data_IF_339946151982
#
_entry.id   IF_339946151982
#
_cell.length_a   1.000
_cell.length_b   1.000
_cell.length_c   1.000
_cell.angle_alpha   90.00
_cell.angle_beta   90.00
_cell.angle_gamma   90.00
#
_symmetry.space_group_name_H-M   'P 1'
#
loop_
_entity.id
_entity.type
_entity.pdbx_description
1 polymer ?
#
# COMPACT_ATOMS: atom_id res chain seq x y z
N UNK A 1 -14.41 -8.53 -9.33
CA UNK A 1 -13.76 -8.50 -8.10
C UNK A 1 -14.03 -8.86 -6.84
N UNK A 2 -15.47 -8.59 -6.50
CA UNK A 2 -16.08 -9.07 -4.97
C UNK A 2 -15.94 -10.63 -4.80
N UNK A 3 -15.81 -11.27 -5.71
CA UNK A 3 -15.66 -12.86 -5.47
C UNK A 3 -14.16 -13.40 -5.02
N UNK A 4 -12.99 -13.12 -5.41
CA UNK A 4 -12.06 -12.96 -5.29
C UNK A 4 -11.65 -12.71 -4.17
N UNK A 5 -12.34 -11.42 -3.54
CA UNK A 5 -11.95 -10.72 -2.16
C UNK A 5 -12.32 -11.83 -1.22
N UNK A 6 -13.87 -11.88 -1.21
CA UNK A 6 -14.50 -12.90 -0.57
C UNK A 6 -13.76 -14.20 -0.27
N UNK A 7 -13.20 -15.30 -1.17
CA UNK A 7 -12.43 -16.31 -1.49
C UNK A 7 -11.28 -15.97 -0.65
N UNK A 8 -10.11 -14.56 -0.39
CA UNK A 8 -9.25 -14.58 -0.10
C UNK A 8 -9.44 -13.82 1.03
N UNK A 9 -10.52 -14.09 2.11
CA UNK A 9 -11.14 -13.16 2.93
C UNK A 9 -9.93 -11.84 3.02
N UNK A 10 -9.65 -11.07 2.13
CA UNK A 10 -9.40 -9.68 1.67
C UNK A 10 -10.22 -8.92 2.99
N UNK A 11 -9.76 -8.26 3.57
CA UNK A 11 -10.47 -7.22 4.92
C UNK A 11 -10.25 -5.93 4.48
N UNK A 12 -9.01 -5.55 4.19
CA UNK A 12 -8.18 -4.28 3.45
C UNK A 12 -9.58 -3.49 2.77
N UNK A 13 -9.48 -2.01 2.66
CA UNK A 13 -10.34 -1.06 1.80
C UNK A 13 -9.83 -1.23 0.53
N UNK A 14 -10.47 -1.86 0.05
CA UNK A 14 -10.01 -2.48 -1.76
C UNK A 14 -11.01 -1.38 -2.72
N UNK A 15 -10.01 -0.81 -3.71
CA UNK A 15 -10.45 0.17 -4.25
C UNK A 15 -10.52 -0.50 -6.13
N UNK A 16 -11.46 0.26 -7.04
CA UNK A 16 -11.43 0.00 -8.79
C UNK A 16 -10.81 0.76 -9.45
N UNK A 17 -10.15 0.68 -9.81
CA UNK A 17 -9.49 2.30 -11.10
C UNK A 17 -10.48 1.96 -12.42
N UNK A 18 -11.03 1.69 -12.60
CA UNK A 18 -12.32 1.11 -13.76
C UNK A 18 -11.14 1.21 -15.24
N UNK A 19 -10.52 2.45 -15.49
CA UNK A 19 -10.04 2.84 -16.53
C UNK A 19 -7.99 2.38 -16.94
N UNK A 20 -7.84 2.12 -15.29
CA UNK A 20 -6.36 1.30 -15.15
C UNK A 20 -5.64 2.71 -15.25
N UNK A 21 -5.73 3.95 -15.03
CA UNK A 21 -5.09 5.12 -15.06
C UNK A 21 -3.94 5.38 -14.05
N UNK A 22 -4.15 5.18 -12.77
CA UNK A 22 -3.41 4.59 -11.86
C UNK A 22 -3.33 6.43 -11.57
N UNK A 23 -3.95 6.89 -11.99
CA UNK A 23 -3.52 8.60 -12.12
C UNK A 23 -3.25 9.55 -10.84
N UNK A 24 -2.25 10.20 -10.78
CA UNK A 24 -1.55 10.76 -9.86
C UNK A 24 -0.53 10.16 -8.69
N UNK A 25 -0.32 9.16 -9.44
CA UNK A 25 0.03 7.72 -8.64
C UNK A 25 1.83 7.48 -10.05
N UNK A 26 3.15 7.16 -9.63
CA UNK A 26 3.73 7.28 -9.99
C UNK A 26 4.50 5.34 -10.28
N UNK A 27 2.95 4.68 -10.98
CA UNK A 27 2.85 3.65 -11.08
C UNK A 27 3.72 2.68 -12.24
N UNK A 28 4.79 2.46 -12.23
CA UNK A 28 5.89 1.88 -13.46
C UNK A 28 5.69 0.63 -13.94
N UNK A 29 5.02 0.04 -13.01
CA UNK A 29 4.74 -1.95 -13.04
C UNK A 29 4.13 -2.29 -12.08
N UNK A 30 3.72 -3.24 -11.88
CA UNK A 30 3.09 -4.16 -10.99
C UNK A 30 3.74 -5.34 -10.04
N UNK A 31 3.82 -5.74 -8.93
CA UNK A 31 3.20 -5.05 -8.19
C UNK A 31 3.68 -3.80 -7.68
N UNK A 32 3.24 -2.83 -7.23
CA UNK A 32 4.17 -1.30 -7.00
C UNK A 32 2.88 -0.75 -5.46
N UNK A 33 3.89 -0.20 -4.07
CA UNK A 33 3.51 -0.09 -3.02
C UNK A 33 4.40 1.34 -2.46
N UNK A 34 3.22 1.72 -1.87
CA UNK A 34 3.44 3.32 -1.36
C UNK A 34 3.27 3.66 0.00
N UNK A 35 3.77 3.55 0.95
CA UNK A 35 3.80 3.98 2.70
C UNK A 35 3.67 5.80 2.31
N UNK A 36 2.51 6.27 2.76
CA UNK A 36 2.09 7.80 2.94
C UNK A 36 2.00 7.62 4.61
N UNK A 37 2.30 8.98 4.88
CA UNK A 37 2.38 9.57 6.63
C UNK A 37 1.16 9.90 6.64
N UNK A 38 0.77 9.81 7.85
CA UNK A 38 -0.82 10.64 8.67
C UNK A 38 -0.75 12.06 8.23
N UNK A 39 0.13 12.66 7.68
CA UNK A 39 0.04 14.01 7.09
C UNK A 39 0.15 13.96 5.87
N UNK A 40 -0.01 13.08 4.98
CA UNK A 40 -0.20 13.01 3.53
C UNK A 40 0.93 13.33 2.49
N UNK A 41 2.12 12.88 3.25
CA UNK A 41 3.41 12.68 2.83
C UNK A 41 3.90 11.50 2.07
N UNK A 42 4.48 11.46 1.08
CA UNK A 42 4.82 10.07 0.49
C UNK A 42 6.39 9.68 1.45
N UNK A 43 6.67 8.33 2.31
CA UNK A 43 7.87 8.17 3.01
C UNK A 43 8.73 7.12 1.95
N UNK A 44 7.51 6.12 1.13
CA UNK A 44 8.34 5.11 0.38
C UNK A 44 7.52 4.35 -0.90
N UNK A 45 8.09 4.27 -1.65
CA UNK A 45 8.16 3.66 -2.78
C UNK A 45 8.87 2.14 -2.74
N UNK A 46 8.24 1.02 -2.89
CA UNK A 46 8.52 -0.52 -3.73
C UNK A 46 7.83 -0.92 -4.83
N UNK A 47 8.95 -1.45 -6.28
CA UNK A 47 8.37 -2.23 -6.98
C UNK A 47 8.80 -3.72 -6.36
N UNK A 48 7.71 -4.49 -7.01
CA UNK A 48 7.96 -5.52 -6.63
C UNK A 48 7.07 -6.45 -5.58
N UNK A 49 7.33 -7.67 -5.36
CA UNK A 49 6.35 -8.33 -4.02
C UNK A 49 7.51 -8.11 -2.98
N UNK A 50 6.35 -8.16 -1.56
CA UNK A 50 7.21 -8.06 -0.26
C UNK A 50 6.50 -9.11 0.22
N UNK A 51 7.49 -8.92 1.51
CA UNK A 51 6.88 -9.85 2.53
C UNK A 51 6.43 -8.69 3.08
N UNK A 52 5.51 -8.71 3.89
CA UNK A 52 4.75 -7.61 4.61
C UNK A 52 4.86 -7.93 6.05
N UNK A 53 5.07 -9.42 6.88
CA UNK A 53 4.74 -9.66 8.10
C UNK A 53 5.95 -9.86 8.55
N UNK A 54 6.90 -9.24 8.48
CA UNK A 54 8.59 -8.91 8.96
C UNK A 54 8.53 -7.99 9.91
N UNK A 55 9.72 -8.12 11.12
CA UNK A 55 9.45 -7.50 11.75
C UNK A 55 10.48 -5.84 11.31
N UNK A 56 10.55 -5.72 10.35
CA UNK A 56 11.64 -4.98 9.68
C UNK A 56 10.45 -4.14 9.22
N UNK A 57 9.43 -4.67 8.54
CA UNK A 57 8.39 -3.80 8.00
C UNK A 57 7.27 -3.33 8.71
N UNK A 58 6.85 -4.23 9.82
CA UNK A 58 6.32 -3.76 10.95
C UNK A 58 7.33 -2.27 12.02
N UNK A 59 8.09 -2.71 12.09
CA UNK A 59 9.39 -0.90 13.03
C UNK A 59 8.99 -0.31 11.80
N UNK A 60 9.40 -0.28 10.20
CA UNK A 60 9.16 1.09 9.84
C UNK A 60 7.86 1.48 9.66
N UNK A 61 6.61 1.22 9.56
CA UNK A 61 5.67 1.78 9.92
C UNK A 61 4.93 2.06 11.11
N UNK A 62 5.74 1.67 11.90
CA UNK A 62 5.57 1.86 13.60
C UNK A 62 6.11 3.56 13.93
N UNK A 63 7.68 3.23 13.44
CA UNK A 63 8.30 4.62 13.37
C UNK A 63 7.67 5.90 13.02
N UNK A 64 6.67 5.98 11.25
CA UNK A 64 6.22 6.85 10.71
C UNK A 64 4.83 7.31 11.52
N UNK A 65 4.82 6.42 12.45
CA UNK A 65 3.20 6.27 13.12
C UNK A 65 3.30 7.47 14.16
N UNK A 66 4.28 7.31 14.90
CA UNK A 66 5.00 8.31 16.08
C UNK A 66 5.02 9.96 15.47
N UNK A 67 6.01 9.72 14.73
CA UNK A 67 6.69 10.83 13.89
C UNK A 67 5.40 12.57 13.75
N UNK A 68 4.35 11.88 13.87
CA UNK A 68 3.27 12.54 13.00
C UNK A 68 2.29 13.34 14.75
N UNK A 69 2.96 12.96 16.10
CA UNK A 69 2.25 13.55 17.15
C UNK A 69 3.22 14.96 17.59
#
# INVERSE_FOLDING_TARGET
VRPFLEKKNITFKSVLDANMSAKGWDVRALPMSYLVSPDGYLIYKALGPREWEIDKMKALIQQHRENSQ
#
